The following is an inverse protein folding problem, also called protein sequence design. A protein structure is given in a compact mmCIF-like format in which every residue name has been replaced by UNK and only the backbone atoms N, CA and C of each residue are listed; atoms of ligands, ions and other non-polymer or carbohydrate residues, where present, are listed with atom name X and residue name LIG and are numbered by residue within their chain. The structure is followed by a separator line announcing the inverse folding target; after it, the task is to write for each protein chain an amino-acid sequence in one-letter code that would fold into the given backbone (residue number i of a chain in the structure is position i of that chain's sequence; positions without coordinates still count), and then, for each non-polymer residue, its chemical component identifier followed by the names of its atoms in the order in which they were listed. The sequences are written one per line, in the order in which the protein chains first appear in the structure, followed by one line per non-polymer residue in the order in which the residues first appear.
data_IF_566374316157
#
_entry.id   IF_566374316157
#
_cell.length_a   1.000
_cell.length_b   1.000
_cell.length_c   1.000
_cell.angle_alpha   90.00
_cell.angle_beta   90.00
_cell.angle_gamma   90.00
#
_symmetry.space_group_name_H-M   'P 1'
#
loop_
_entity.id
_entity.type
_entity.pdbx_description
1 polymer ?
#
# COMPACT_ATOMS: atom_id res chain seq x y z
N UNK A 1 3.55 32.61 18.38
CA UNK A 1 3.42 32.78 17.12
C UNK A 1 2.62 33.75 16.85
N UNK A 2 3.82 34.95 16.87
CA UNK A 2 3.00 36.20 16.98
C UNK A 2 2.58 37.66 16.03
N UNK A 3 1.63 37.81 16.33
CA UNK A 3 0.14 38.78 15.60
C UNK A 3 0.99 38.80 14.06
N UNK A 4 1.94 39.95 14.43
CA UNK A 4 2.65 40.14 13.07
C UNK A 4 3.03 39.21 12.09
N UNK A 5 3.03 37.63 12.69
CA UNK A 5 3.40 36.80 11.62
C UNK A 5 2.37 36.31 11.16
N UNK A 6 1.27 36.13 12.21
CA UNK A 6 -0.07 35.72 11.88
C UNK A 6 -0.44 36.35 10.31
N UNK A 7 -0.35 38.38 10.95
CA UNK A 7 -1.02 39.05 9.38
C UNK A 7 0.26 38.66 7.93
N UNK A 8 1.45 38.44 8.43
CA UNK A 8 2.19 38.13 7.48
C UNK A 8 1.76 37.06 6.82
N UNK A 9 1.64 36.20 7.14
CA UNK A 9 1.07 34.58 6.33
C UNK A 9 -0.24 35.06 5.84
N UNK A 10 -1.35 35.48 6.61
CA UNK A 10 -2.96 35.71 5.70
C UNK A 10 -2.55 36.92 4.17
N UNK A 11 -2.07 37.92 4.34
CA UNK A 11 -1.37 38.57 3.34
C UNK A 11 -1.17 37.75 2.09
N UNK A 12 0.07 37.09 2.48
CA UNK A 12 0.75 36.59 1.34
C UNK A 12 -0.22 35.08 1.00
N UNK A 13 -1.11 34.89 1.61
CA UNK A 13 -1.94 33.28 1.12
C UNK A 13 -3.30 34.60 0.28
N UNK A 14 -3.44 36.09 0.37
CA UNK A 14 -4.38 36.47 -0.36
C UNK A 14 -3.64 37.01 -1.76
N UNK A 15 -2.49 37.50 -1.54
CA UNK A 15 -1.96 38.31 -2.66
C UNK A 15 -1.32 36.57 -3.52
N UNK A 16 -0.87 35.30 -3.22
CA UNK A 16 -1.16 34.62 -3.91
C UNK A 16 -2.54 34.08 -4.65
N UNK A 17 -3.55 33.90 -4.11
CA UNK A 17 -5.20 33.61 -4.73
C UNK A 17 -5.30 34.48 -5.89
N UNK A 18 -4.32 36.40 -5.77
CA UNK A 18 -5.27 36.69 -7.05
C UNK A 18 -3.86 36.83 -8.04
N UNK A 19 -2.73 35.53 -7.79
CA UNK A 19 -2.22 35.36 -8.80
C UNK A 19 -2.16 34.07 -9.30
N UNK A 20 -3.10 33.12 -9.10
CA UNK A 20 -2.84 31.69 -8.93
C UNK A 20 -3.17 31.03 -10.52
N UNK A 21 -2.59 31.11 -11.40
CA UNK A 21 -2.33 30.56 -12.81
C UNK A 21 -1.84 29.18 -12.90
N UNK A 22 -1.33 28.87 -12.00
CA UNK A 22 -0.21 27.67 -11.84
C UNK A 22 0.23 27.10 -10.66
N UNK A 23 -0.68 26.01 -10.09
CA UNK A 23 -0.22 25.63 -8.33
C UNK A 23 0.79 24.27 -8.46
N UNK A 24 2.04 24.95 -9.13
CA UNK A 24 3.17 24.13 -9.18
C UNK A 24 3.97 24.57 -8.13
N UNK A 25 4.55 23.51 -7.27
CA UNK A 25 5.06 24.02 -6.15
C UNK A 25 6.76 24.51 -6.91
N UNK A 26 7.59 25.53 -6.30
CA UNK A 26 8.17 26.07 -7.11
C UNK A 26 9.17 24.83 -6.39
N UNK A 27 10.39 24.99 -7.42
CA UNK A 27 11.68 23.81 -7.41
C UNK A 27 12.63 24.34 -6.25
N UNK A 28 12.28 23.41 -4.68
CA UNK A 28 13.03 23.96 -3.56
C UNK A 28 13.99 23.04 -2.86
N UNK A 29 15.59 22.97 -2.74
CA UNK A 29 16.13 22.06 -2.31
C UNK A 29 14.96 21.13 -0.83
N UNK A 30 15.42 19.98 -0.65
CA UNK A 30 14.90 19.19 -0.07
C UNK A 30 15.05 19.25 1.60
N UNK A 31 15.97 20.32 1.90
CA UNK A 31 16.11 20.88 3.22
C UNK A 31 14.72 21.99 4.03
N UNK A 32 14.61 22.27 2.69
CA UNK A 32 13.62 23.83 3.29
C UNK A 32 12.33 22.81 2.74
N UNK A 33 11.65 21.74 1.98
CA UNK A 33 10.65 20.81 1.50
C UNK A 33 9.98 21.50 2.67
N UNK A 34 9.98 20.77 3.71
CA UNK A 34 8.66 21.10 5.09
C UNK A 34 8.30 22.30 4.89
N UNK A 35 9.15 23.88 5.02
CA UNK A 35 8.50 24.96 5.25
C UNK A 35 7.42 25.40 3.74
N UNK A 36 8.18 24.74 2.63
CA UNK A 36 7.36 25.35 1.33
C UNK A 36 6.09 24.26 1.53
N UNK A 37 6.18 23.28 2.28
CA UNK A 37 4.66 22.27 2.18
C UNK A 37 4.26 23.00 3.09
N UNK A 38 4.40 23.83 4.62
CA UNK A 38 3.51 24.53 4.97
C UNK A 38 3.16 25.81 4.60
N UNK A 39 3.68 26.44 3.52
CA UNK A 39 3.46 27.46 2.89
C UNK A 39 2.77 27.21 1.74
N UNK A 40 2.65 25.84 1.30
CA UNK A 40 1.83 25.67 -0.20
C UNK A 40 0.83 24.56 0.03
N UNK A 41 0.91 23.55 0.76
CA UNK A 41 -0.21 23.14 1.21
C UNK A 41 -1.55 23.64 1.72
N UNK A 42 -2.26 23.56 0.84
CA UNK A 42 -3.92 24.05 0.82
C UNK A 42 -4.23 22.99 1.61
N UNK A 43 -5.38 22.98 2.98
CA UNK A 43 -5.84 22.46 4.14
C UNK A 43 -6.58 20.82 3.24
N UNK A 44 -7.28 21.56 2.13
CA UNK A 44 -7.15 20.04 0.84
C UNK A 44 -6.74 18.69 0.82
N UNK A 45 -5.33 18.98 0.82
CA UNK A 45 -4.23 18.21 0.66
C UNK A 45 -3.55 17.30 2.01
N UNK A 46 -3.92 17.82 2.93
CA UNK A 46 -3.52 17.53 4.13
C UNK A 46 -3.97 15.74 4.18
N UNK A 47 -2.85 15.13 3.48
CA UNK A 47 -3.13 13.22 3.29
C UNK A 47 -3.08 13.25 4.83
N UNK A 48 -3.87 11.92 5.15
CA UNK A 48 -3.49 11.56 6.51
C UNK A 48 -3.01 10.92 7.45
N UNK A 49 -2.01 12.24 8.27
CA UNK A 49 -0.87 11.97 8.41
C UNK A 49 -0.43 10.74 9.36
N UNK A 50 -1.64 10.08 9.75
CA UNK A 50 -1.22 9.17 10.91
C UNK A 50 -2.56 7.59 10.34
N UNK A 51 -1.86 7.22 9.42
CA UNK A 51 -2.29 5.61 9.12
C UNK A 51 -2.37 4.61 10.06
N UNK A 52 -0.52 4.76 11.26
CA UNK A 52 -0.66 4.46 12.16
C UNK A 52 -1.71 3.26 13.33
N UNK A 53 -2.44 4.01 12.79
CA UNK A 53 -4.02 3.05 14.10
C UNK A 53 -4.26 1.72 12.83
N UNK A 54 -4.61 2.40 11.94
CA UNK A 54 -5.28 1.54 10.41
C UNK A 54 -4.36 0.57 10.25
N UNK A 55 -3.27 0.58 10.49
CA UNK A 55 -2.26 -0.11 10.00
C UNK A 55 -1.75 -1.42 11.47
N UNK A 56 -2.24 -0.60 11.98
CA UNK A 56 -1.81 -1.24 13.72
C UNK A 56 -3.25 -2.51 13.65
N UNK A 57 -4.62 -1.71 13.60
CA UNK A 57 -5.93 -2.44 13.61
C UNK A 57 -5.67 -3.56 12.99
N UNK A 58 -5.43 -3.55 11.21
CA UNK A 58 -5.24 -4.93 10.68
C UNK A 58 -4.14 -5.79 10.71
N UNK A 59 -2.93 -5.22 11.37
CA UNK A 59 -1.97 -6.72 12.02
C UNK A 59 -2.43 -7.21 13.22
N UNK A 60 -3.17 -6.45 13.73
CA UNK A 60 -4.29 -7.42 14.57
C UNK A 60 -4.94 -7.62 14.63
N UNK A 61 -5.86 -7.53 13.57
CA UNK A 61 -6.85 -8.49 12.91
C UNK A 61 -6.22 -9.63 12.11
N UNK A 62 -5.36 -9.47 11.14
CA UNK A 62 -4.69 -10.23 10.67
C UNK A 62 -4.37 -11.12 12.10
N UNK A 63 -3.51 -11.41 13.09
CA UNK A 63 -3.25 -12.08 13.96
C UNK A 63 -3.97 -12.89 14.32
N UNK A 64 -5.11 -12.49 14.99
CA UNK A 64 -6.11 -13.22 15.73
C UNK A 64 -7.12 -13.76 14.68
N UNK A 65 -6.84 -13.46 12.99
CA UNK A 65 -7.53 -14.40 12.18
C UNK A 65 -6.63 -15.61 12.21
N UNK A 66 -5.19 -15.41 12.06
CA UNK A 66 -4.17 -16.47 11.92
C UNK A 66 -4.37 -17.53 13.30
N UNK A 67 -4.49 -17.23 14.65
CA UNK A 67 -4.56 -17.69 16.24
C UNK A 67 -6.19 -18.52 15.86
N UNK A 68 -7.03 -17.76 15.47
CA UNK A 68 -8.50 -18.61 15.18
C UNK A 68 -7.96 -19.88 14.11
N UNK A 69 -7.78 -19.86 12.83
CA UNK A 69 -7.30 -20.57 11.75
C UNK A 69 -6.43 -21.83 13.13
N UNK A 70 -5.32 -21.68 13.49
CA UNK A 70 -4.11 -22.62 13.94
C UNK A 70 -5.58 -23.24 15.14
N UNK A 71 -5.57 -22.65 15.96
CA UNK A 71 -6.70 -23.44 17.17
C UNK A 71 -7.70 -23.77 16.73
N UNK A 72 -8.74 -23.69 15.65
CA UNK A 72 -9.62 -24.80 14.94
C UNK A 72 -9.29 -25.60 14.09
N UNK A 73 -7.99 -25.81 13.91
CA UNK A 73 -6.78 -26.76 12.88
C UNK A 73 -7.98 -26.61 11.29
N UNK A 74 -8.08 -25.43 10.92
CA UNK A 74 -9.46 -25.54 9.82
C UNK A 74 -8.70 -25.54 8.68
N UNK A 75 -8.92 -26.58 8.11
CA UNK A 75 -7.76 -26.83 7.04
C UNK A 75 -8.92 -25.40 6.05
N UNK A 76 -8.41 -24.46 5.58
CA UNK A 76 -8.63 -23.96 4.92
C UNK A 76 -8.67 -24.13 3.39
N UNK A 77 -7.94 -25.36 3.10
CA UNK A 77 -7.83 -26.09 1.59
C UNK A 77 -7.94 -27.42 2.02
N UNK A 78 -9.37 -28.65 1.92
CA UNK A 78 -8.89 -29.80 1.73
C UNK A 78 -7.97 -29.83 0.35
N UNK A 79 -7.09 -29.20 0.22
CA UNK A 79 -6.09 -30.25 -0.73
C UNK A 79 -5.11 -30.83 0.24
N UNK A 80 -5.33 -31.78 0.38
CA UNK A 80 -3.95 -32.81 1.04
C UNK A 80 -3.10 -32.94 0.20
N UNK A 81 -1.69 -32.92 0.94
CA UNK A 81 -0.26 -33.03 0.11
C UNK A 81 -0.38 -34.43 -0.90
N UNK A 82 -1.16 -35.35 -0.18
CA UNK A 82 -1.61 -36.68 -0.58
C UNK A 82 -2.09 -36.59 -2.24
N UNK A 83 -3.54 -35.46 -2.78
CA UNK A 83 -4.11 -35.32 -3.58
C UNK A 83 -3.14 -34.62 -4.35
N UNK A 84 -2.61 -33.64 -3.89
CA UNK A 84 -1.21 -32.73 -5.33
C UNK A 84 -0.13 -34.09 -5.65
N UNK A 85 0.10 -34.86 -4.83
CA UNK A 85 1.05 -35.94 -4.81
C UNK A 85 0.46 -36.82 -5.71
N UNK A 86 -0.84 -37.42 -5.99
CA UNK A 86 -1.33 -38.41 -6.56
C UNK A 86 -2.29 -37.73 -8.38
N UNK A 87 -2.21 -36.32 -8.17
CA UNK A 87 -2.35 -35.72 -9.46
C UNK A 87 -1.39 -35.70 -10.77
N UNK A 88 0.01 -35.93 -9.69
CA UNK A 88 1.19 -35.01 -10.50
C UNK A 88 1.70 -36.50 -10.74
N UNK A 89 1.77 -37.61 -10.25
CA UNK A 89 1.31 -38.92 -10.22
C UNK A 89 0.97 -39.71 -11.64
N UNK A 90 -0.25 -39.05 -11.20
CA UNK A 90 -1.21 -39.48 -12.92
C UNK A 90 -0.87 -38.62 -14.19
N UNK A 91 -0.31 -37.74 -14.12
CA UNK A 91 0.18 -36.90 -15.30
C UNK A 91 0.74 -37.23 -15.82
N UNK A 92 2.24 -38.16 -15.50
CA UNK A 92 3.31 -38.80 -16.23
C UNK A 92 3.04 -40.46 -16.56
N UNK A 93 1.83 -40.72 -17.76
CA UNK A 93 1.75 -41.64 -18.23
C UNK A 93 2.61 -42.34 -19.29
N UNK A 94 3.78 -43.08 -18.47
CA UNK A 94 4.77 -43.70 -19.16
C UNK A 94 4.81 -43.94 -20.21
N UNK A 95 3.44 -44.47 -20.78
CA UNK A 95 3.04 -45.45 -21.98
C UNK A 95 2.98 -44.08 -22.85
N UNK A 96 2.49 -43.33 -23.00
CA UNK A 96 2.22 -41.88 -23.66
C UNK A 96 3.46 -41.81 -24.20
N UNK A 97 4.17 -41.34 -23.44
CA UNK A 97 5.95 -40.91 -23.52
C UNK A 97 6.47 -42.07 -24.55
N UNK A 98 6.48 -43.19 -24.61
CA UNK A 98 6.91 -44.24 -25.44
C UNK A 98 6.27 -44.13 -26.79
N UNK A 99 4.86 -43.69 -26.90
CA UNK A 99 4.44 -44.00 -27.68
C UNK A 99 5.16 -42.71 -28.94
N UNK A 100 5.36 -41.44 -28.06
CA UNK A 100 5.86 -40.46 -28.86
C UNK A 100 7.24 -40.31 -28.98
N UNK A 101 7.50 -41.46 -28.28
CA UNK A 101 9.43 -41.19 -28.37
C UNK A 101 9.27 -42.69 -29.53
N UNK A 102 8.33 -43.63 -30.14
CA UNK A 102 8.52 -44.34 -31.11
C UNK A 102 8.28 -43.29 -32.41
N UNK A 103 7.52 -42.77 -32.42
CA UNK A 103 7.42 -41.71 -33.56
C UNK A 103 8.27 -40.51 -33.90
N UNK A 104 9.40 -40.29 -33.21
CA UNK A 104 10.44 -39.43 -33.41
C UNK A 104 11.89 -39.81 -34.39
#
# INVERSE_FOLDING_TARGET
MNESERRRRELLRQTRKLYDENISLPAVHPRYGNIIHELYETDEQAEPKNSFFFRAAIGLLCFVCYVCVDANQIKVAEVGSEQIVNQIEKQMDVEVLEEVWKQL
#
